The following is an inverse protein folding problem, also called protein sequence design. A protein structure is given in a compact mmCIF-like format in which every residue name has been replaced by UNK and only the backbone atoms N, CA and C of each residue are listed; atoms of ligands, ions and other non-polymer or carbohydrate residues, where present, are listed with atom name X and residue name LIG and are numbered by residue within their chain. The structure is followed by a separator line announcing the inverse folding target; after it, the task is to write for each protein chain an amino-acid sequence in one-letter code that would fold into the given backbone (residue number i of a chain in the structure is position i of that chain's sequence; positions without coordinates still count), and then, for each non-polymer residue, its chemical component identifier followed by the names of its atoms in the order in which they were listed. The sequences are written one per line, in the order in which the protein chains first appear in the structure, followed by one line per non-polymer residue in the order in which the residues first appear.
data_IF_317787143771
#
_entry.id   IF_317787143771
#
_cell.length_a   1.000
_cell.length_b   1.000
_cell.length_c   1.000
_cell.angle_alpha   90.00
_cell.angle_beta   90.00
_cell.angle_gamma   90.00
#
_symmetry.space_group_name_H-M   'P 1'
#
loop_
_entity.id
_entity.type
_entity.pdbx_description
1 polymer ?
#
# COMPACT_ATOMS: atom_id res chain seq x y z
N UNK A 1 4.97 -2.20 20.17
CA UNK A 1 3.47 -0.69 19.66
C UNK A 1 3.12 -1.11 18.19
N UNK A 2 1.86 -1.21 18.01
CA UNK A 2 1.45 -1.21 16.55
C UNK A 2 1.51 0.46 16.33
N UNK A 3 1.72 0.87 14.73
CA UNK A 3 1.21 2.33 14.51
C UNK A 3 0.54 2.57 13.41
N UNK A 4 -0.36 3.48 13.45
CA UNK A 4 -1.49 4.05 12.40
C UNK A 4 -0.92 5.26 11.94
N UNK A 5 -0.78 5.37 10.61
CA UNK A 5 -0.10 6.28 9.52
C UNK A 5 -1.08 6.75 8.66
N UNK A 6 -2.04 7.59 9.01
CA UNK A 6 -2.57 8.48 7.83
C UNK A 6 -2.65 9.38 6.76
N UNK A 7 -2.48 9.34 5.93
CA UNK A 7 -1.86 10.52 4.84
C UNK A 7 -2.96 11.02 4.19
N UNK A 8 -3.47 11.89 4.18
CA UNK A 8 -4.48 12.82 3.51
C UNK A 8 -4.48 12.49 1.20
N UNK A 9 -3.49 11.84 1.07
CA UNK A 9 -3.08 11.33 -0.47
C UNK A 9 -2.34 11.85 -0.53
N UNK A 10 -1.74 12.04 -1.85
CA UNK A 10 -0.40 12.15 -2.98
C UNK A 10 -1.33 12.62 -3.81
N UNK A 11 -0.59 13.94 -4.42
CA UNK A 11 -0.51 14.25 -5.94
C UNK A 11 0.55 14.05 -6.46
N UNK A 12 -0.06 13.86 -8.42
CA UNK A 12 0.89 13.29 -8.90
C UNK A 12 1.78 14.78 -10.01
N UNK A 13 2.43 15.64 -9.51
CA UNK A 13 2.82 16.27 -10.39
C UNK A 13 3.79 15.57 -11.57
N UNK A 14 3.09 16.20 -12.68
CA UNK A 14 3.46 15.27 -14.50
C UNK A 14 3.28 13.78 -14.20
N UNK A 15 2.59 13.03 -13.69
CA UNK A 15 2.17 11.96 -14.08
C UNK A 15 3.50 10.82 -12.98
N UNK A 16 4.19 11.53 -12.28
CA UNK A 16 4.87 10.80 -11.44
C UNK A 16 4.56 10.32 -9.84
N UNK A 17 4.01 10.02 -9.27
CA UNK A 17 3.27 9.92 -8.10
C UNK A 17 4.79 8.98 -7.52
N UNK A 18 5.78 8.64 -7.89
CA UNK A 18 6.64 7.48 -7.04
C UNK A 18 7.51 8.85 -6.46
N UNK A 19 7.97 9.78 -6.82
CA UNK A 19 9.45 10.80 -6.16
C UNK A 19 8.57 11.37 -5.48
N UNK A 20 7.32 12.10 -5.43
CA UNK A 20 6.40 12.80 -3.81
C UNK A 20 6.32 11.87 -3.10
N UNK A 21 5.90 10.59 -2.93
CA UNK A 21 5.23 9.56 -2.28
C UNK A 21 6.78 9.07 -0.96
N UNK A 22 7.73 8.91 -2.07
CA UNK A 22 8.86 8.07 -1.19
C UNK A 22 9.15 8.84 -0.17
N UNK A 23 9.45 10.11 0.36
CA UNK A 23 10.52 10.60 1.68
C UNK A 23 9.07 9.84 2.88
N UNK A 24 7.76 10.07 2.28
CA UNK A 24 6.47 9.90 3.72
C UNK A 24 6.80 8.39 3.41
N UNK A 25 7.23 7.72 2.86
CA UNK A 25 7.07 5.87 2.16
C UNK A 25 8.25 5.40 3.44
N UNK A 26 9.18 6.38 2.95
CA UNK A 26 10.66 5.81 3.97
C UNK A 26 10.16 6.11 5.46
N UNK A 27 9.91 7.50 5.83
CA UNK A 27 9.11 7.29 7.32
C UNK A 27 8.46 6.41 8.13
N UNK A 28 7.73 5.77 7.24
CA UNK A 28 6.20 4.37 7.36
C UNK A 28 7.42 3.27 7.82
N UNK A 29 8.20 3.45 6.92
CA UNK A 29 9.29 1.69 6.95
C UNK A 29 9.89 1.93 7.98
N UNK A 30 10.50 3.11 8.46
CA UNK A 30 11.40 3.36 9.60
C UNK A 30 10.66 3.54 10.68
N UNK A 31 9.57 3.92 10.79
CA UNK A 31 8.73 3.49 11.90
C UNK A 31 7.97 2.49 12.23
N UNK A 32 8.32 1.50 11.39
CA UNK A 32 8.45 -0.35 11.83
C UNK A 32 8.98 -0.62 12.87
N UNK A 33 10.65 0.05 12.68
CA UNK A 33 11.62 -0.59 13.89
C UNK A 33 12.39 -2.15 12.91
N UNK A 34 11.65 -2.65 12.02
CA UNK A 34 12.15 -3.46 11.85
C UNK A 34 13.04 -3.77 10.13
N UNK A 35 13.89 -4.16 10.15
CA UNK A 35 14.90 -4.87 9.18
C UNK A 35 14.45 -5.12 7.81
N UNK A 36 13.56 -5.92 7.93
CA UNK A 36 12.69 -6.52 6.35
C UNK A 36 11.40 -6.28 6.79
N UNK A 37 10.52 -4.88 6.34
CA UNK A 37 9.17 -5.19 6.77
C UNK A 37 8.64 -5.96 5.89
N UNK A 38 7.29 -6.42 6.17
CA UNK A 38 6.32 -7.21 5.28
C UNK A 38 5.48 -5.82 4.92
N UNK A 39 5.02 -5.56 3.98
CA UNK A 39 4.11 -4.71 3.32
C UNK A 39 2.98 -5.07 2.67
N UNK A 40 2.05 -4.61 2.66
CA UNK A 40 0.66 -5.78 1.67
C UNK A 40 0.11 -4.47 1.50
N UNK A 41 -0.56 -4.75 0.27
CA UNK A 41 -1.01 -3.67 -0.94
C UNK A 41 -2.34 -4.15 -0.65
N UNK A 42 -3.87 -3.56 -0.83
CA UNK A 42 -4.70 -3.59 -0.42
C UNK A 42 -5.55 -2.60 -1.78
N UNK A 43 -5.89 -3.49 -3.10
CA UNK A 43 -6.72 -2.13 -4.11
C UNK A 43 -8.06 -2.27 -3.99
N UNK A 44 -8.51 -2.17 -3.16
CA UNK A 44 -9.65 -2.48 -2.61
C UNK A 44 -10.32 -0.90 -3.41
N UNK A 45 -9.78 -0.01 -2.84
CA UNK A 45 -10.36 1.88 -3.63
C UNK A 45 -9.98 2.21 -4.56
N UNK A 46 -9.37 0.81 -5.38
CA UNK A 46 -8.59 1.41 -6.88
C UNK A 46 -9.29 0.35 -7.59
N UNK A 47 -10.74 -0.44 -7.28
CA UNK A 47 -10.75 -1.52 -7.97
C UNK A 47 -9.62 -2.98 -8.08
N UNK A 48 -8.73 -2.79 -7.22
CA UNK A 48 -7.36 -3.97 -7.85
C UNK A 48 -6.87 -3.80 -8.75
N UNK A 49 -6.72 -2.29 -9.69
CA UNK A 49 -6.14 -2.02 -10.63
C UNK A 49 -4.97 -1.75 -10.70
N UNK A 50 -4.42 -3.21 -11.78
CA UNK A 50 -2.85 -3.24 -11.63
C UNK A 50 -1.54 -2.24 -11.43
N UNK A 51 -1.89 -1.31 -12.14
CA UNK A 51 -1.28 -0.03 -12.17
C UNK A 51 -0.98 0.33 -10.52
N UNK A 52 -1.64 0.35 -9.69
CA UNK A 52 -1.08 0.76 -8.47
C UNK A 52 -0.53 -0.36 -7.94
N UNK A 53 -0.66 -1.71 -7.79
CA UNK A 53 -0.02 -2.77 -7.14
C UNK A 53 1.44 -2.74 -8.55
N UNK A 54 1.59 -2.33 -9.18
CA UNK A 54 2.99 -2.65 -9.71
C UNK A 54 4.07 -1.25 -9.45
N UNK A 55 3.37 0.08 -8.90
CA UNK A 55 3.46 1.24 -8.32
C UNK A 55 4.04 0.97 -6.86
N UNK A 56 3.06 -0.09 -6.27
CA UNK A 56 3.71 -0.22 -4.84
C UNK A 56 4.79 -1.60 -4.95
N UNK A 57 4.71 -2.64 -5.72
CA UNK A 57 5.82 -2.98 -5.81
C UNK A 57 7.11 -3.18 -5.93
N UNK A 58 7.23 -1.85 -7.10
CA UNK A 58 8.39 -1.06 -7.30
C UNK A 58 8.75 -0.03 -6.05
N UNK A 59 8.01 0.44 -5.55
CA UNK A 59 8.40 1.49 -4.41
C UNK A 59 8.67 0.60 -2.69
N UNK A 60 7.77 -0.11 -2.75
CA UNK A 60 8.27 -0.79 -1.49
C UNK A 60 8.90 -2.34 -1.69
N UNK A 61 8.93 -3.02 -2.74
CA UNK A 61 9.52 -4.72 -2.76
C UNK A 61 11.19 -3.62 -3.18
N UNK A 62 11.14 -2.88 -4.34
CA UNK A 62 12.68 -2.44 -5.10
C UNK A 62 13.11 -1.69 -4.17
N UNK A 63 12.58 -0.61 -3.60
CA UNK A 63 13.25 0.63 -3.00
C UNK A 63 13.16 0.52 -2.21
N UNK A 64 12.25 0.20 -1.08
CA UNK A 64 12.51 0.37 0.36
C UNK A 64 12.63 -1.04 0.88
N UNK A 65 12.73 -2.30 -0.14
CA UNK A 65 13.53 -3.81 0.25
C UNK A 65 12.36 -3.78 1.48
N UNK A 66 11.32 -3.89 1.06
CA UNK A 66 9.88 -4.61 1.93
C UNK A 66 9.81 -5.95 1.34
N UNK A 67 9.21 -6.86 1.90
CA UNK A 67 8.93 -8.40 1.57
C UNK A 67 7.11 -7.87 1.49
N UNK A 68 6.79 -7.48 0.19
CA UNK A 68 5.47 -7.19 -0.43
C UNK A 68 4.53 -8.91 -0.66
N UNK A 69 3.08 -8.33 -0.16
CA UNK A 69 2.14 -9.28 -0.85
C UNK A 69 0.94 -8.37 -1.45
N UNK A 70 -0.14 -9.08 -1.50
CA UNK A 70 -1.52 -8.10 -2.43
C UNK A 70 -2.48 -9.02 -1.99
N UNK A 71 -3.56 -8.09 -1.28
CA UNK A 71 -4.74 -8.85 -1.19
C UNK A 71 -5.97 -8.04 -2.02
N UNK A 72 -6.36 -8.86 -2.93
CA UNK A 72 -7.34 -8.47 -4.34
C UNK A 72 -8.59 -9.02 -3.67
N UNK A 73 -9.69 -7.84 -3.31
CA UNK A 73 -11.06 -8.16 -2.57
C UNK A 73 -11.99 -7.64 -3.80
N UNK A 74 -11.77 -6.93 -4.17
CA UNK A 74 -13.33 -6.36 -5.53
C UNK A 74 -13.28 -7.40 -6.67
N UNK A 75 -12.79 -7.84 -7.32
CA UNK A 75 -13.71 -8.78 -8.29
C UNK A 75 -14.26 -10.19 -7.44
N UNK A 76 -13.46 -10.04 -6.23
CA UNK A 76 -13.69 -11.81 -5.66
C UNK A 76 -15.31 -11.65 -4.91
N UNK A 77 -16.10 -12.55 -5.22
CA UNK A 77 -16.95 -13.48 -4.43
C UNK A 77 -16.15 -13.84 -2.84
N UNK A 78 -16.27 -12.97 -2.05
CA UNK A 78 -15.42 -13.40 -0.68
C UNK A 78 -16.00 -15.06 -0.10
N UNK A 79 -15.61 -15.71 -0.73
CA UNK A 79 -15.90 -16.76 -0.26
C UNK A 79 -14.78 -17.33 0.66
N UNK A 80 -14.22 -17.44 2.16
CA UNK A 80 -13.88 -17.36 3.28
C UNK A 80 -11.97 -17.82 2.76
N UNK A 81 -11.58 -17.00 2.46
CA UNK A 81 -10.41 -17.01 1.77
C UNK A 81 -9.51 -17.54 3.35
N UNK A 82 -8.76 -17.85 3.33
CA UNK A 82 -8.01 -18.88 4.47
C UNK A 82 -6.80 -17.96 4.71
N UNK A 83 -6.26 -16.45 4.80
CA UNK A 83 -5.18 -15.65 4.28
C UNK A 83 -5.42 -14.68 5.43
N UNK A 84 -6.38 -14.34 5.72
CA UNK A 84 -6.77 -13.25 6.95
C UNK A 84 -5.89 -12.99 8.08
N UNK A 85 -5.68 -14.40 8.30
CA UNK A 85 -4.87 -15.14 9.77
C UNK A 85 -3.54 -14.53 9.69
N UNK A 86 -3.15 -14.18 8.70
CA UNK A 86 -1.66 -13.91 8.11
C UNK A 86 -1.52 -12.01 8.39
N UNK A 87 -2.48 -11.49 9.17
CA UNK A 87 -2.48 -10.10 9.11
C UNK A 87 -1.91 -9.38 10.17
N UNK A 88 -1.39 -10.63 11.33
CA UNK A 88 -1.27 -9.40 12.60
C UNK A 88 -0.23 -8.25 12.97
N UNK A 89 0.61 -8.76 11.89
CA UNK A 89 1.70 -7.42 11.62
C UNK A 89 2.24 -6.82 10.49
N UNK A 90 1.30 -6.74 9.67
CA UNK A 90 1.81 -6.13 8.10
C UNK A 90 1.90 -4.45 8.22
N UNK A 91 2.30 -3.32 7.35
CA UNK A 91 1.52 -2.07 7.31
C UNK A 91 0.56 -2.28 6.17
N UNK A 92 -0.16 -1.46 6.41
CA UNK A 92 -1.80 -1.44 5.77
C UNK A 92 -1.81 -0.50 5.29
N UNK A 93 -1.76 -0.03 3.43
CA UNK A 93 -1.89 0.70 3.05
C UNK A 93 -3.31 0.92 2.08
N UNK A 94 -3.96 1.44 2.16
CA UNK A 94 -5.18 2.01 1.41
C UNK A 94 -5.62 3.09 0.85
N UNK A 95 -5.14 2.99 -0.29
CA UNK A 95 -5.40 4.73 -1.27
C UNK A 95 -6.90 4.72 -0.92
N UNK A 96 -7.82 5.78 -0.68
CA UNK A 96 -8.82 6.24 -0.78
C UNK A 96 -8.37 7.46 -2.03
N UNK A 97 -8.89 6.89 -2.89
CA UNK A 97 -8.66 8.40 -4.07
C UNK A 97 -10.23 9.25 -3.75
N UNK A 98 -9.84 10.76 -3.15
CA UNK A 98 -10.84 11.47 -3.34
C UNK A 98 -10.83 12.48 -4.76
N UNK A 99 -11.62 11.77 -5.63
CA UNK A 99 -11.63 12.66 -6.87
C UNK A 99 -12.78 13.47 -6.60
N UNK A 100 -12.14 14.87 -6.70
CA UNK A 100 -13.15 16.27 -6.88
C UNK A 100 -14.05 15.81 -8.13
N UNK A 101 -15.21 15.84 -8.55
CA UNK A 101 -16.11 16.13 -9.33
C UNK A 101 -15.64 17.25 -9.89
N UNK A 102 -15.41 17.69 -11.21
CA UNK A 102 -16.28 18.54 -12.23
C UNK A 102 -16.43 17.95 -12.76
#
# INVERSE_FOLDING_TARGET
MSKIVAIGGYTSKNGNTSMESLPIDREIVRLTGKKHPRALFMGTATEDHPKYRAWFEEMYGKKLQCATDTLNLYKKNIRKNRSLTKFFQQILFMWAVVIPSR
#
